data_IF_900386723201
#
_entry.id   IF_900386723201
#
_cell.length_a   1.000
_cell.length_b   1.000
_cell.length_c   1.000
_cell.angle_alpha   90.00
_cell.angle_beta   90.00
_cell.angle_gamma   90.00
#
_symmetry.space_group_name_H-M   'P 1'
#
loop_
_entity.id
_entity.type
_entity.pdbx_description
1 polymer ?
#
# COMPACT_ATOMS: atom_id res chain seq x y z
N UNK A 1 1.88 -28.88 4.74
CA UNK A 1 2.30 -29.82 4.08
C UNK A 1 2.86 -29.80 3.38
N UNK A 2 3.27 -28.42 2.18
CA UNK A 2 4.20 -28.00 1.20
C UNK A 2 5.43 -27.66 1.68
N UNK A 3 5.40 -26.81 2.65
CA UNK A 3 6.35 -26.21 3.40
C UNK A 3 7.78 -27.00 3.81
N UNK A 4 6.98 -28.25 3.95
CA UNK A 4 8.32 -28.92 4.98
C UNK A 4 9.15 -29.68 3.62
N UNK A 5 8.22 -29.97 2.51
CA UNK A 5 9.04 -30.51 1.44
C UNK A 5 9.86 -29.12 0.85
N UNK A 6 9.94 -28.41 1.28
CA UNK A 6 10.76 -26.86 0.55
C UNK A 6 12.30 -27.07 1.23
N UNK A 7 12.34 -27.62 2.54
CA UNK A 7 13.70 -27.74 3.64
C UNK A 7 13.56 -26.42 4.36
N UNK A 8 12.66 -25.34 4.27
CA UNK A 8 12.68 -24.01 4.85
C UNK A 8 12.09 -24.56 6.13
N UNK A 9 12.63 -23.89 7.15
CA UNK A 9 12.45 -24.13 9.47
C UNK A 9 11.29 -23.35 8.65
N UNK A 10 10.14 -23.88 9.54
CA UNK A 10 8.65 -23.38 9.55
C UNK A 10 9.42 -22.15 10.87
N UNK A 11 9.23 -20.76 10.16
CA UNK A 11 9.69 -19.65 10.84
C UNK A 11 7.63 -19.21 11.65
N UNK A 12 7.31 -19.35 12.69
CA UNK A 12 6.23 -18.80 13.23
C UNK A 12 6.11 -17.32 13.12
N UNK A 13 6.18 -17.14 11.68
CA UNK A 13 6.17 -15.28 11.63
C UNK A 13 5.35 -14.46 12.45
N UNK A 14 3.99 -15.40 12.73
CA UNK A 14 3.21 -14.22 13.82
C UNK A 14 3.15 -14.44 15.14
N UNK A 15 4.12 -15.11 15.94
CA UNK A 15 4.72 -15.69 17.09
C UNK A 15 6.01 -15.25 17.48
N UNK A 16 6.62 -14.78 16.57
CA UNK A 16 8.01 -14.74 16.40
C UNK A 16 8.08 -12.66 16.48
N UNK A 17 8.68 -12.60 17.75
CA UNK A 17 8.65 -10.75 17.62
C UNK A 17 9.55 -10.45 16.57
N UNK A 18 10.62 -11.00 16.17
CA UNK A 18 11.44 -9.81 15.16
C UNK A 18 10.52 -10.30 13.96
N UNK A 19 9.78 -11.23 13.61
CA UNK A 19 9.11 -11.19 12.00
C UNK A 19 7.78 -10.35 12.19
N UNK A 20 6.85 -10.08 13.08
CA UNK A 20 5.68 -10.01 13.38
C UNK A 20 5.81 -8.27 12.93
N UNK A 21 6.52 -7.57 13.63
CA UNK A 21 5.98 -5.93 12.87
C UNK A 21 6.57 -5.81 11.29
N UNK A 22 7.51 -6.80 10.82
CA UNK A 22 7.34 -6.45 8.81
C UNK A 22 6.87 -7.20 8.35
N UNK A 23 5.90 -8.59 8.83
CA UNK A 23 4.53 -9.63 8.09
C UNK A 23 3.53 -8.19 8.18
N UNK A 24 3.11 -7.37 9.54
CA UNK A 24 1.79 -6.79 9.68
C UNK A 24 2.28 -5.46 8.53
N UNK A 25 3.39 -5.18 8.66
CA UNK A 25 3.72 -4.05 7.71
C UNK A 25 3.37 -4.02 6.26
N UNK A 26 3.75 -5.95 5.58
CA UNK A 26 3.89 -5.73 4.58
C UNK A 26 2.19 -6.27 4.22
N UNK A 27 1.43 -6.99 4.40
CA UNK A 27 0.20 -7.46 4.78
C UNK A 27 -0.47 -6.09 4.64
N UNK A 28 -0.56 -4.87 5.48
CA UNK A 28 -1.08 -2.67 5.54
C UNK A 28 -0.76 -2.90 3.80
N UNK A 29 0.45 -2.58 3.82
CA UNK A 29 0.97 -2.62 2.28
C UNK A 29 0.57 -3.20 1.29
N UNK A 30 0.10 -4.53 1.50
CA UNK A 30 -0.66 -4.88 0.06
C UNK A 30 -2.38 -4.87 -0.23
N UNK A 31 -2.26 -5.02 1.02
CA UNK A 31 -4.19 -4.51 1.00
C UNK A 31 -4.52 -2.95 0.59
N UNK A 32 -3.91 -1.89 0.98
CA UNK A 32 -3.88 -0.50 0.77
C UNK A 32 -3.65 -0.23 -0.46
N UNK A 33 -2.21 -0.70 -0.86
CA UNK A 33 -2.12 -0.46 -2.24
C UNK A 33 -2.50 -0.83 -4.04
N UNK A 34 -3.83 -1.76 -3.31
CA UNK A 34 -4.95 -1.99 -4.83
C UNK A 34 -5.83 -0.94 -4.70
N UNK A 35 -6.40 -0.19 -3.81
CA UNK A 35 -6.71 0.83 -4.03
C UNK A 35 -6.12 2.49 -4.63
N UNK A 36 -4.67 2.64 -4.00
CA UNK A 36 -4.02 3.65 -4.53
C UNK A 36 -3.40 3.30 -5.69
N UNK A 37 -3.33 2.25 -6.55
CA UNK A 37 -2.67 1.89 -7.54
C UNK A 37 -3.46 2.22 -8.77
N UNK A 38 -5.07 2.24 -8.29
CA UNK A 38 -5.88 2.39 -9.32
C UNK A 38 -6.05 4.08 -9.37
N UNK A 39 -5.84 4.52 -8.10
CA UNK A 39 -6.26 6.01 -8.18
C UNK A 39 -5.32 6.59 -9.01
N UNK A 40 -4.14 5.91 -8.91
CA UNK A 40 -2.42 6.59 -9.61
C UNK A 40 -3.11 6.31 -11.11
N UNK A 41 -3.54 5.16 -11.30
CA UNK A 41 -3.48 4.85 -12.81
C UNK A 41 -4.88 5.64 -13.17
N UNK A 42 -5.96 6.17 -12.60
CA UNK A 42 -6.83 6.99 -13.15
C UNK A 42 -6.43 8.34 -13.31
N UNK A 43 -5.46 8.82 -12.39
CA UNK A 43 -4.85 10.08 -12.38
C UNK A 43 -4.10 10.15 -14.13
N UNK A 44 -3.10 8.57 -14.12
CA UNK A 44 -2.69 9.02 -15.61
C UNK A 44 -3.04 9.03 -16.69
N UNK A 45 -4.61 8.40 -16.93
CA UNK A 45 -5.41 8.57 -18.05
C UNK A 45 -5.57 9.40 -18.02
N UNK A 46 -6.05 10.62 -17.22
CA UNK A 46 -6.75 12.24 -17.31
C UNK A 46 -5.39 13.09 -17.55
N UNK A 47 -4.21 12.78 -17.92
CA UNK A 47 -3.22 13.38 -18.52
C UNK A 47 -3.18 13.44 -20.34
N UNK A 48 -3.65 14.18 -20.57
CA UNK A 48 -3.67 14.56 -21.86
C UNK A 48 -2.51 14.31 -22.61
N UNK A 49 -2.29 13.18 -24.19
CA UNK A 49 -1.18 12.61 -24.32
C UNK A 49 -0.38 13.98 -24.89
N UNK A 50 -1.05 14.86 -25.88
CA UNK A 50 -0.55 16.21 -26.29
C UNK A 50 0.83 16.61 -25.62
N UNK A 51 0.85 16.68 -24.38
CA UNK A 51 1.46 16.59 -23.38
C UNK A 51 2.78 16.09 -23.26
N UNK A 52 2.86 14.82 -23.12
CA UNK A 52 4.14 14.18 -23.55
C UNK A 52 4.41 14.04 -25.29
N UNK A 53 3.50 15.03 -26.12
CA UNK A 53 4.13 14.49 -27.43
C UNK A 53 4.97 15.86 -27.62
N UNK A 54 4.65 16.65 -27.25
CA UNK A 54 5.08 18.35 -26.86
C UNK A 54 6.86 17.90 -26.47
N UNK A 55 6.49 17.24 -24.77
CA UNK A 55 8.04 17.26 -23.96
C UNK A 55 8.87 15.93 -25.09
N UNK A 56 8.38 15.48 -25.50
CA UNK A 56 9.05 14.82 -27.27
C UNK A 56 10.02 15.24 -27.85
N UNK A 57 8.64 16.75 -28.75
CA UNK A 57 9.54 17.49 -29.08
C UNK A 57 10.52 17.97 -28.70
N UNK A 58 10.89 18.51 -27.63
CA UNK A 58 11.66 18.95 -26.68
C UNK A 58 12.99 18.44 -26.08
N UNK A 59 13.26 17.26 -26.78
CA UNK A 59 14.01 16.14 -26.32
C UNK A 59 14.46 15.82 -24.99
N UNK A 60 12.98 15.88 -24.21
CA UNK A 60 13.31 16.05 -22.66
C UNK A 60 13.15 14.04 -22.26
N UNK A 61 14.20 14.11 -21.13
CA UNK A 61 14.55 12.29 -21.01
C UNK A 61 13.15 11.72 -20.24
N UNK A 62 12.79 10.91 -20.14
CA UNK A 62 11.92 10.29 -19.49
C UNK A 62 12.14 11.04 -17.85
N UNK A 63 12.96 10.81 -17.24
CA UNK A 63 12.78 11.08 -15.80
C UNK A 63 12.54 12.52 -15.54
N UNK A 64 13.32 13.01 -16.33
CA UNK A 64 12.88 14.90 -16.34
C UNK A 64 11.27 15.20 -17.12
N UNK A 65 10.56 14.27 -17.83
CA UNK A 65 9.14 14.15 -18.19
C UNK A 65 8.88 13.86 -16.81
N UNK A 66 8.98 12.30 -16.04
CA UNK A 66 8.35 11.87 -14.75
C UNK A 66 8.44 12.94 -13.80
N UNK A 67 9.52 13.44 -13.44
CA UNK A 67 9.51 14.77 -12.19
C UNK A 67 8.91 16.42 -12.69
N UNK A 68 9.10 16.80 -14.26
CA UNK A 68 8.52 17.95 -14.30
C UNK A 68 7.38 18.33 -14.82
N UNK A 69 6.69 16.79 -15.28
CA UNK A 69 5.40 17.28 -16.22
C UNK A 69 4.37 16.02 -15.12
N UNK A 70 4.51 14.61 -15.25
CA UNK A 70 3.92 13.61 -14.92
C UNK A 70 3.67 13.71 -12.78
N UNK A 71 4.32 14.14 -12.22
CA UNK A 71 4.73 13.79 -10.80
C UNK A 71 3.74 15.61 -10.58
N UNK A 72 4.39 16.50 -10.64
CA UNK A 72 3.32 18.09 -10.74
C UNK A 72 2.20 17.58 -11.20
N UNK A 73 1.22 17.00 -12.73
CA UNK A 73 0.27 17.03 -13.01
C UNK A 73 -0.60 16.04 -12.34
N UNK A 74 0.17 15.04 -11.43
CA UNK A 74 -0.40 14.05 -10.49
C UNK A 74 -0.70 14.46 -9.08
N UNK A 75 -0.52 15.69 -8.73
CA UNK A 75 -0.39 15.74 -7.71
C UNK A 75 -1.77 16.05 -6.82
N UNK A 76 -2.97 16.39 -7.36
CA UNK A 76 -4.42 16.08 -7.13
C UNK A 76 -4.45 14.90 -6.50
N UNK A 77 -3.96 13.95 -7.14
CA UNK A 77 -4.28 12.14 -6.50
C UNK A 77 -3.26 11.73 -5.72
N UNK A 78 -1.94 12.43 -5.91
CA UNK A 78 -1.17 11.92 -4.64
C UNK A 78 -1.61 13.14 -3.34
N UNK A 79 -2.24 13.78 -3.26
CA UNK A 79 -2.92 14.29 -1.71
C UNK A 79 -3.99 14.04 -1.66
N UNK A 80 -4.71 13.53 -2.74
CA UNK A 80 -6.16 12.67 -2.26
C UNK A 80 -5.36 10.81 -1.38
N UNK A 81 -4.73 9.88 -2.27
CA UNK A 81 -4.10 9.43 -2.06
C UNK A 81 -3.15 9.51 -0.36
N UNK A 82 -2.88 9.82 -0.66
CA UNK A 82 -1.59 11.01 0.91
C UNK A 82 -2.75 11.00 1.87
N UNK A 83 -3.69 11.99 1.68
CA UNK A 83 -4.91 12.21 3.31
C UNK A 83 -5.74 10.75 3.17
N UNK A 84 -6.34 10.14 2.16
CA UNK A 84 -6.99 8.65 2.65
C UNK A 84 -5.88 7.38 3.85
N UNK A 85 -4.73 7.83 3.07
CA UNK A 85 -3.63 7.14 3.75
C UNK A 85 -3.15 7.47 4.93
N UNK A 86 -3.38 8.86 5.30
CA UNK A 86 -3.33 9.36 6.65
C UNK A 86 -4.18 9.06 7.77
N UNK A 87 -5.29 9.10 7.10
CA UNK A 87 -7.05 8.71 7.69
C UNK A 87 -6.74 6.78 8.22
N UNK A 88 -6.25 5.88 7.47
CA UNK A 88 -6.44 4.56 7.71
C UNK A 88 -5.22 4.45 8.07
N UNK A 89 -4.11 5.31 8.49
CA UNK A 89 -2.76 4.94 9.34
C UNK A 89 -3.32 5.37 10.69
N UNK A 90 -4.25 6.48 10.70
CA UNK A 90 -4.40 6.86 11.86
C UNK A 90 -5.98 5.87 12.75
N UNK A 91 -6.65 4.85 11.97
CA UNK A 91 -7.20 4.08 12.46
C UNK A 91 -6.28 2.38 12.70
N UNK A 92 -5.33 2.54 12.73
CA UNK A 92 -4.76 1.46 12.99
C UNK A 92 -4.69 0.18 13.89
N UNK A 93 -5.26 1.11 14.69
CA UNK A 93 -5.33 0.39 16.47
C UNK A 93 -6.82 -0.82 16.21
N UNK A 94 -7.76 -0.57 15.55
CA UNK A 94 -8.33 -1.60 15.11
C UNK A 94 -7.50 -2.39 14.13
N UNK A 95 -6.78 -2.38 13.53
CA UNK A 95 -6.13 -3.54 12.96
C UNK A 95 -4.96 -4.19 13.74
N UNK A 96 -4.23 -3.67 15.04
CA UNK A 96 -3.63 -4.06 15.92
C UNK A 96 -4.47 -4.95 16.56
N UNK A 97 -5.52 -4.16 17.27
CA UNK A 97 -6.05 -4.72 18.12
C UNK A 97 -6.93 -6.75 17.44
N UNK A 98 -7.13 -6.27 16.38
CA UNK A 98 -7.53 -7.87 15.71
C UNK A 98 -6.56 -8.80 15.38
N UNK A 99 -5.26 -8.50 15.48
CA UNK A 99 -3.98 -9.23 15.13
C UNK A 99 -3.74 -9.37 16.99
N UNK A 100 -4.09 -9.20 17.60
CA UNK A 100 -3.75 -9.18 19.22
C UNK A 100 -4.33 -10.17 19.54
N UNK A 101 -6.08 -10.30 19.43
CA UNK A 101 -6.94 -11.20 19.70
C UNK A 101 -6.59 -12.66 18.89
N UNK A 102 -5.53 -12.57 17.98
CA UNK A 102 -6.12 -13.94 16.93
C UNK A 102 -7.07 -13.76 16.28
N UNK A 103 -7.65 -12.89 15.83
CA UNK A 103 -8.62 -12.95 14.87
C UNK A 103 -9.76 -13.69 15.28
N UNK A 104 -9.89 -14.10 16.36
CA UNK A 104 -11.52 -14.96 17.04
C UNK A 104 -12.01 -13.68 16.94
N UNK A 105 -13.66 -13.87 16.39
CA UNK A 105 -14.74 -12.96 17.02
C UNK A 105 -14.84 -13.60 18.37
N UNK A 106 -14.81 -12.68 19.22
CA UNK A 106 -14.90 -12.35 20.37
C UNK A 106 -16.35 -13.51 21.18
N UNK A 107 -16.05 -14.44 21.06
CA UNK A 107 -17.36 -15.70 22.16
C UNK A 107 -16.92 -15.18 23.67
N UNK A 108 -16.42 -14.23 23.92
CA UNK A 108 -16.15 -14.08 25.72
C UNK A 108 -15.87 -12.31 25.91
N UNK A 109 -17.12 -11.67 25.40
CA UNK A 109 -17.49 -10.68 25.80
C UNK A 109 -19.02 -10.43 26.39
N UNK A 110 -19.03 -11.23 27.43
CA UNK A 110 -19.49 -11.70 28.93
C UNK A 110 -18.59 -12.10 30.03
N UNK A 111 -18.01 -11.32 30.57
CA UNK A 111 -17.85 -11.98 31.73
C UNK A 111 -18.34 -10.07 33.15
N UNK A 112 -19.16 -9.58 32.31
CA UNK A 112 -20.32 -9.47 33.83
C UNK A 112 -21.37 -9.55 33.40
#
# INVERSE_FOLDING_TARGET
HVLDWLGIPRVPVFKSRVWFLPAVAGVTIWWTAGFSILLFLAGLRSIPGEIYEAAALDNSTRWTTFRRITWPLLWPITSLVFTIQLILQLKIFDQVYLFSIGGRPNDNMVLV
#
